data_IF_846724163125
#
_entry.id   IF_846724163125
#
_cell.length_a   1.000
_cell.length_b   1.000
_cell.length_c   1.000
_cell.angle_alpha   90.00
_cell.angle_beta   90.00
_cell.angle_gamma   90.00
#
_symmetry.space_group_name_H-M   'P 1'
#
loop_
_entity.id
_entity.type
_entity.pdbx_description
1 polymer ?
#
# COMPACT_ATOMS: atom_id res chain seq x y z
N UNK A 1 -13.75 8.58 5.23
CA UNK A 1 -12.82 7.41 5.59
C UNK A 1 -11.94 7.34 3.99
N UNK A 2 -10.90 7.49 4.93
CA UNK A 2 -9.64 7.33 4.08
C UNK A 2 -8.38 6.74 4.01
N UNK A 3 -7.60 6.08 3.47
CA UNK A 3 -6.57 5.72 3.48
C UNK A 3 -5.36 6.88 3.27
N UNK A 4 -4.37 6.59 4.18
CA UNK A 4 -3.39 7.39 4.17
C UNK A 4 -2.08 6.67 3.56
N UNK A 5 -1.25 7.23 2.50
CA UNK A 5 -0.42 6.69 2.12
C UNK A 5 1.12 7.58 2.10
N UNK A 6 2.05 7.19 2.77
CA UNK A 6 3.32 8.26 2.61
C UNK A 6 4.45 7.49 2.28
N UNK A 7 5.62 8.14 2.06
CA UNK A 7 7.22 7.66 2.37
C UNK A 7 7.65 7.60 3.88
N UNK A 8 8.28 6.90 3.91
CA UNK A 8 8.65 6.80 5.49
C UNK A 8 8.59 8.03 6.47
N UNK A 9 9.40 8.70 5.38
CA UNK A 9 10.29 10.25 5.86
C UNK A 9 8.80 10.83 6.84
N UNK A 10 7.49 10.46 6.36
CA UNK A 10 6.38 11.30 6.66
C UNK A 10 5.21 10.48 7.62
N UNK A 11 5.92 9.38 8.29
CA UNK A 11 5.02 8.62 8.79
C UNK A 11 4.30 9.24 10.45
N UNK A 12 5.25 9.76 11.01
CA UNK A 12 5.63 11.02 12.22
C UNK A 12 4.43 11.74 11.92
N UNK A 13 4.87 12.29 11.14
CA UNK A 13 4.06 13.54 10.12
C UNK A 13 2.74 13.00 10.37
N UNK A 14 2.35 11.96 9.48
CA UNK A 14 1.22 11.87 9.23
C UNK A 14 0.22 11.36 10.20
N UNK A 15 0.96 10.66 11.70
CA UNK A 15 0.41 9.89 12.78
C UNK A 15 -0.07 11.23 13.33
N UNK A 16 0.65 12.24 13.47
CA UNK A 16 0.63 13.56 14.07
C UNK A 16 -0.70 14.42 13.57
N UNK A 17 -0.82 14.03 12.64
CA UNK A 17 -2.34 15.15 12.03
C UNK A 17 -3.17 14.44 11.91
N UNK A 18 -3.52 12.88 11.85
CA UNK A 18 -4.75 12.17 11.21
C UNK A 18 -4.88 10.78 12.05
N UNK A 19 -3.83 10.66 13.06
CA UNK A 19 -3.96 9.28 14.43
C UNK A 19 -4.82 8.91 14.08
N UNK A 20 -3.58 7.56 13.35
CA UNK A 20 -4.62 6.76 12.44
C UNK A 20 -4.71 5.66 13.25
N UNK A 21 -5.57 4.41 13.64
CA UNK A 21 -5.51 3.53 14.22
C UNK A 21 -5.11 2.01 13.80
N UNK A 22 -4.68 2.26 12.66
CA UNK A 22 -3.07 1.58 11.61
C UNK A 22 -2.54 1.76 10.78
N UNK A 23 -1.66 0.57 11.03
CA UNK A 23 -0.22 0.96 9.77
C UNK A 23 0.44 -0.34 9.23
N UNK A 24 -0.12 0.11 8.24
CA UNK A 24 1.13 -0.89 6.94
C UNK A 24 2.24 -0.55 7.48
N UNK A 25 3.60 -1.44 7.50
CA UNK A 25 4.86 -0.66 6.99
C UNK A 25 5.74 -2.01 5.91
N UNK A 26 6.10 -1.35 5.04
CA UNK A 26 6.47 -2.18 4.45
C UNK A 26 8.02 -1.55 3.98
N UNK A 27 9.06 -2.32 4.36
CA UNK A 27 10.20 -1.91 3.53
C UNK A 27 11.19 -2.90 3.29
N UNK A 28 12.22 -2.72 3.58
CA UNK A 28 13.37 -3.83 2.75
C UNK A 28 13.82 -4.93 3.53
N UNK A 29 14.00 -6.43 3.88
CA UNK A 29 14.69 -7.01 4.77
C UNK A 29 15.83 -6.62 5.36
N UNK A 30 16.35 -5.66 4.28
CA UNK A 30 18.01 -4.93 4.69
C UNK A 30 17.69 -3.94 5.46
N UNK A 31 16.29 -3.41 5.69
CA UNK A 31 16.27 -2.08 6.35
C UNK A 31 17.10 -2.12 8.07
N UNK A 32 17.35 -1.15 7.98
CA UNK A 32 17.70 -1.11 9.81
C UNK A 32 16.55 -1.37 10.60
N UNK A 33 16.80 -1.84 11.65
CA UNK A 33 15.57 -2.00 13.07
C UNK A 33 15.05 -0.49 13.49
N UNK A 34 15.52 0.32 13.68
CA UNK A 34 15.43 1.88 13.54
C UNK A 34 14.44 2.27 12.12
N UNK A 35 14.11 1.85 11.23
CA UNK A 35 13.49 2.50 10.08
C UNK A 35 12.41 1.78 10.00
N UNK A 36 12.00 0.67 10.70
CA UNK A 36 10.57 0.31 11.21
C UNK A 36 9.54 1.05 12.51
N UNK A 37 8.73 1.83 12.16
CA UNK A 37 7.83 2.72 13.11
C UNK A 37 7.66 1.97 14.44
N UNK A 38 7.68 2.37 15.41
CA UNK A 38 6.80 1.89 16.74
C UNK A 38 5.86 1.59 16.27
N UNK A 39 4.52 0.88 16.69
CA UNK A 39 3.40 0.99 17.01
C UNK A 39 3.06 2.25 17.98
N UNK A 40 2.28 2.61 18.39
CA UNK A 40 1.62 3.74 19.16
C UNK A 40 0.77 2.71 20.03
N UNK A 41 0.62 2.71 21.46
CA UNK A 41 -0.23 2.23 22.39
C UNK A 41 -1.86 1.93 21.74
N UNK A 42 -2.15 2.58 21.09
CA UNK A 42 -3.48 2.67 20.42
C UNK A 42 -3.69 2.32 19.11
N UNK A 43 -2.43 2.12 18.45
CA UNK A 43 -2.36 1.69 16.63
C UNK A 43 -2.10 0.29 16.58
N UNK A 44 -2.24 -0.56 15.68
CA UNK A 44 -2.24 -1.76 15.62
C UNK A 44 -1.36 -1.79 13.99
N UNK A 45 -0.55 -2.40 14.10
CA UNK A 45 0.76 -2.71 13.34
C UNK A 45 1.05 -3.45 12.57
N UNK A 46 0.94 -3.78 10.74
CA UNK A 46 1.18 -4.89 10.44
C UNK A 46 2.44 -4.40 10.07
N UNK A 47 3.66 -5.29 10.14
CA UNK A 47 5.44 -4.90 9.17
C UNK A 47 5.34 -6.09 7.94
N UNK A 48 5.74 -6.40 6.78
CA UNK A 48 6.10 -6.92 5.81
C UNK A 48 7.11 -6.35 5.03
N UNK A 49 8.15 -7.34 5.49
CA UNK A 49 9.83 -7.08 4.62
C UNK A 49 9.88 -7.97 3.73
N UNK A 50 10.11 -7.61 2.54
CA UNK A 50 10.24 -7.63 0.88
C UNK A 50 11.27 -6.44 0.12
N UNK A 51 11.58 -7.19 -0.90
CA UNK A 51 12.03 -5.84 -1.98
C UNK A 51 11.00 -5.34 -2.99
N UNK A 52 11.75 -4.49 -3.25
CA UNK A 52 10.36 -4.14 -4.61
C UNK A 52 10.45 -4.15 -5.52
N UNK A 53 10.75 -5.32 -6.13
CA UNK A 53 11.52 -6.38 -7.19
C UNK A 53 9.76 -7.07 -7.62
N UNK A 54 9.45 -7.29 -8.90
CA UNK A 54 9.06 -8.16 -9.43
C UNK A 54 8.62 -9.63 -10.03
N UNK A 55 10.61 -10.10 -9.69
CA UNK A 55 10.59 -11.40 -10.15
C UNK A 55 12.35 -11.70 -8.69
N UNK A 56 11.96 -13.35 -8.72
CA UNK A 56 12.68 -13.41 -8.06
C UNK A 56 13.95 -13.21 -8.60
N UNK A 57 15.46 -12.78 -7.61
CA UNK A 57 16.42 -12.60 -8.44
C UNK A 57 17.81 -12.83 -6.77
N UNK A 58 19.03 -13.68 -7.36
CA UNK A 58 19.55 -13.55 -6.40
C UNK A 58 19.41 -12.83 -5.53
N UNK A 59 19.64 -13.09 -3.76
CA UNK A 59 19.72 -11.68 -2.87
C UNK A 59 18.30 -10.75 -2.78
N UNK A 60 17.19 -11.18 -3.44
CA UNK A 60 16.51 -10.24 -3.44
C UNK A 60 14.93 -11.21 -3.76
N UNK A 61 14.42 -10.79 -2.11
CA UNK A 61 12.97 -11.80 -1.64
C UNK A 61 11.59 -10.41 -2.63
N UNK A 62 11.16 -11.12 -3.78
CA UNK A 62 9.55 -10.36 -3.95
C UNK A 62 8.45 -10.21 -2.89
N UNK A 63 7.89 -9.95 -2.94
CA UNK A 63 6.22 -10.16 -2.55
C UNK A 63 5.91 -11.35 -2.92
N UNK A 64 5.14 -12.41 -2.11
CA UNK A 64 4.39 -13.56 -2.53
C UNK A 64 3.25 -13.47 -2.28
N UNK A 65 2.55 -14.72 -2.54
CA UNK A 65 1.17 -14.95 -2.01
C UNK A 65 0.92 -14.58 -0.33
N UNK A 66 1.50 -15.29 0.82
CA UNK A 66 1.47 -15.66 1.50
C UNK A 66 1.42 -14.10 2.44
N UNK A 67 2.03 -13.15 1.96
CA UNK A 67 2.05 -11.98 2.22
C UNK A 67 0.68 -10.85 1.98
N UNK A 68 0.70 -11.11 0.78
CA UNK A 68 -0.73 -10.51 0.40
C UNK A 68 -1.57 -10.42 1.03
N UNK A 69 -1.90 -12.09 1.23
CA UNK A 69 -3.43 -12.60 2.62
C UNK A 69 -2.71 -12.14 3.47
N UNK A 70 -1.30 -11.61 4.19
CA UNK A 70 -1.37 -10.93 5.66
C UNK A 70 -2.08 -10.25 5.98
N UNK A 71 -1.59 -8.99 4.29
CA UNK A 71 -2.18 -7.72 3.89
C UNK A 71 -3.55 -7.62 4.07
N UNK A 72 -4.43 -8.11 3.16
CA UNK A 72 -5.99 -8.53 3.17
C UNK A 72 -6.33 -8.79 4.57
N UNK A 73 -6.25 -10.04 5.40
CA UNK A 73 -6.47 -10.24 6.98
C UNK A 73 -6.12 -9.12 7.62
N UNK A 74 -5.27 -8.66 7.72
CA UNK A 74 -5.28 -7.49 8.67
C UNK A 74 -5.97 -5.81 8.16
N UNK A 75 -6.44 -5.90 6.89
CA UNK A 75 -7.32 -4.67 6.15
C UNK A 75 -8.78 -5.26 6.90
N UNK A 76 -8.79 -6.27 6.49
CA UNK A 76 -9.96 -7.26 6.72
C UNK A 76 -10.77 -6.70 8.16
N UNK A 77 -9.46 -6.56 9.21
CA UNK A 77 -10.14 -6.29 10.85
C UNK A 77 -10.24 -4.66 11.15
N UNK A 78 -10.11 -3.68 9.68
CA UNK A 78 -10.01 -2.04 10.07
C UNK A 78 -11.54 -1.82 9.61
N UNK A 79 -11.86 -1.69 11.05
CA UNK A 79 -13.37 -0.92 11.02
C UNK A 79 -13.56 0.37 10.25
N UNK A 80 -12.55 1.07 9.55
CA UNK A 80 -12.61 2.58 9.23
C UNK A 80 -13.01 3.22 9.73
N UNK A 81 -13.19 3.49 11.22
CA UNK A 81 -13.42 4.41 12.20
C UNK A 81 -12.62 5.65 11.95
N UNK A 82 -11.15 5.35 12.28
CA UNK A 82 -10.26 6.25 12.38
C UNK A 82 -8.93 5.39 11.13
N UNK A 83 -8.48 6.39 10.24
CA UNK A 83 -7.53 5.86 9.09
C UNK A 83 -6.70 5.21 9.44
N UNK A 84 -6.54 4.29 7.87
CA UNK A 84 -5.32 3.37 7.95
C UNK A 84 -3.82 3.89 7.39
N UNK A 85 -3.28 4.15 8.36
CA UNK A 85 -1.97 4.61 7.43
C UNK A 85 -0.54 3.44 6.74
N UNK A 86 -0.73 3.49 5.43
CA UNK A 86 0.62 3.14 4.68
C UNK A 86 1.86 3.22 4.02
N UNK A 87 2.68 2.99 4.64
CA UNK A 87 4.09 3.60 4.32
C UNK A 87 4.50 2.87 3.24
N UNK A 88 5.80 2.99 2.81
CA UNK A 88 7.21 2.22 2.63
C UNK A 88 8.37 3.18 2.68
N UNK A 89 9.17 2.96 2.11
CA UNK A 89 10.92 3.54 2.07
C UNK A 89 10.49 5.26 1.29
N UNK A 90 9.78 4.96 0.03
CA UNK A 90 9.76 6.47 -1.03
C UNK A 90 8.01 6.50 -1.08
N UNK A 91 7.19 5.82 -0.60
CA UNK A 91 5.72 6.52 -1.06
C UNK A 91 5.26 6.51 -2.10
N UNK A 92 6.03 5.22 -3.26
CA UNK A 92 5.93 5.38 -4.64
C UNK A 92 5.06 4.03 -5.23
N UNK A 93 5.70 2.96 -4.81
CA UNK A 93 5.47 1.82 -5.17
C UNK A 93 5.08 0.59 -4.37
N UNK A 94 5.56 0.22 -3.52
CA UNK A 94 4.90 -0.96 -2.30
C UNK A 94 3.68 -0.46 -1.61
N UNK A 95 3.87 1.18 -0.98
CA UNK A 95 2.61 1.65 -0.05
C UNK A 95 1.52 1.83 -1.09
N UNK A 96 1.78 2.29 -2.31
CA UNK A 96 0.65 2.85 -3.33
C UNK A 96 -0.13 1.33 -3.78
N UNK A 97 0.89 0.27 -3.82
CA UNK A 97 0.06 -1.03 -3.97
C UNK A 97 -1.25 -1.29 -3.15
N UNK A 98 -0.40 -1.14 -1.93
CA UNK A 98 -0.66 -2.05 -0.96
C UNK A 98 -1.73 -1.02 -0.22
N UNK A 99 -2.09 0.40 -0.68
CA UNK A 99 -3.43 1.06 -0.60
C UNK A 99 -4.32 0.80 -1.42
N UNK A 100 -3.96 0.39 -3.25
CA UNK A 100 -4.76 0.08 -3.86
C UNK A 100 -5.37 -1.19 -3.44
N UNK A 101 -4.59 -2.34 -2.85
CA UNK A 101 -4.89 -3.70 -2.66
C UNK A 101 -6.46 -3.44 -1.66
N UNK A 102 -5.90 -2.41 -0.78
CA UNK A 102 -7.20 -2.35 0.18
C UNK A 102 -8.21 -1.55 0.28
N UNK A 103 -8.19 -0.53 -0.71
CA UNK A 103 -9.27 -0.33 -1.27
C UNK A 103 -9.97 -1.48 -2.31
N UNK A 104 -9.51 -2.02 -3.33
CA UNK A 104 -10.07 -2.54 -3.81
C UNK A 104 -11.21 -3.78 -2.75
N UNK A 105 -10.77 -4.60 -1.98
CA UNK A 105 -10.83 -5.46 -0.82
C UNK A 105 -12.07 -4.58 0.14
N UNK A 106 -11.88 -3.46 0.06
CA UNK A 106 -13.07 -2.40 1.06
C UNK A 106 -13.91 -1.69 0.48
N UNK A 107 -13.90 -1.65 -0.95
CA UNK A 107 -14.91 -1.73 -1.48
C UNK A 107 -15.61 -2.26 -2.84
N UNK A 108 -15.97 -3.21 -2.94
CA UNK A 108 -15.73 -4.41 -3.50
C UNK A 108 -16.61 -4.45 -4.83
N UNK A 109 -17.94 -3.31 -4.87
CA UNK A 109 -18.64 -3.18 -5.91
C UNK A 109 -18.00 -1.89 -6.64
N UNK A 110 -16.70 -1.15 -6.34
CA UNK A 110 -16.37 -0.35 -6.76
C UNK A 110 -15.55 -0.72 -7.59
N UNK A 111 -15.09 -0.22 -9.22
CA UNK A 111 -14.67 -0.30 -9.92
C UNK A 111 -13.21 -0.53 -9.88
N UNK A 112 -12.22 -1.23 -10.42
CA UNK A 112 -11.00 -1.53 -9.85
C UNK A 112 -10.10 -0.01 -10.30
N UNK A 113 -10.51 0.22 -11.81
CA UNK A 113 -9.89 1.60 -12.64
C UNK A 113 -10.24 2.05 -12.18
N UNK A 114 -11.17 2.85 -11.30
CA UNK A 114 -12.01 4.13 -10.76
C UNK A 114 -10.75 4.48 -9.49
N UNK A 115 -10.86 3.16 -8.49
CA UNK A 115 -9.76 3.10 -7.68
C UNK A 115 -8.51 3.82 -7.77
N UNK A 116 -8.17 2.63 -9.33
CA UNK A 116 -6.57 3.16 -9.93
C UNK A 116 -6.76 4.82 -10.26
N UNK A 117 -7.92 5.70 -10.87
CA UNK A 117 -7.70 6.70 -11.26
C UNK A 117 -7.56 8.05 -9.86
N UNK A 118 -8.34 7.45 -8.85
CA UNK A 118 -8.34 7.99 -7.48
C UNK A 118 -7.23 8.11 -7.04
N UNK A 119 -6.33 7.04 -7.17
CA UNK A 119 -5.07 6.86 -6.79
C UNK A 119 -4.08 7.53 -7.03
N UNK A 120 -3.93 7.65 -8.77
CA UNK A 120 -2.85 8.61 -9.60
C UNK A 120 -3.70 10.01 -9.43
N UNK A 121 -4.69 10.14 -9.73
CA UNK A 121 -4.84 11.77 -9.13
C UNK A 121 -4.74 12.26 -7.82
N UNK A 122 -4.72 11.64 -6.83
CA UNK A 122 -4.05 11.97 -5.39
C UNK A 122 -2.14 12.01 -5.56
N UNK A 123 -1.51 10.57 -6.03
CA UNK A 123 -0.58 10.81 -6.17
C UNK A 123 0.05 10.52 -7.71
N UNK A 124 0.28 11.70 -8.72
CA UNK A 124 0.59 11.54 -9.97
C UNK A 124 2.19 10.67 -10.02
N UNK A 125 2.82 10.44 -9.10
CA UNK A 125 4.19 9.78 -8.90
C UNK A 125 3.79 8.19 -8.72
N UNK A 126 2.68 7.96 -8.35
CA UNK A 126 2.28 6.05 -7.87
C UNK A 126 2.89 5.63 -8.96
N UNK A 127 3.43 4.48 -8.66
CA UNK A 127 3.79 3.41 -9.81
C UNK A 127 3.59 2.01 -8.49
N UNK A 128 2.45 1.51 -8.54
CA UNK A 128 2.46 0.83 -8.24
C UNK A 128 2.89 -0.52 -8.51
N UNK A 129 3.48 -1.53 -7.04
CA UNK A 129 4.20 -2.64 -7.64
C UNK A 129 3.56 -4.02 -8.17
N UNK A 130 3.33 -4.25 -9.73
CA UNK A 130 2.44 -4.73 -9.94
C UNK A 130 2.16 -6.43 -9.63
N UNK A 131 3.34 -6.95 -8.63
CA UNK A 131 3.37 -8.43 -8.45
C UNK A 131 2.48 -8.17 -7.27
N UNK A 132 3.01 -7.20 -6.40
CA UNK A 132 1.43 -7.37 -5.39
C UNK A 132 0.53 -6.82 -5.87
N UNK A 133 -0.06 -6.44 -7.10
CA UNK A 133 -1.41 -6.37 -7.23
C UNK A 133 -1.72 -7.74 -8.08
N UNK A 134 -1.20 -8.53 -8.74
CA UNK A 134 -1.65 -9.63 -9.60
C UNK A 134 -1.74 -10.85 -8.05
N UNK A 135 -0.99 -10.76 -7.81
CA UNK A 135 -1.35 -11.59 -6.33
C UNK A 135 -2.31 -11.54 -5.68
N UNK A 136 -2.83 -10.02 -5.06
CA UNK A 136 -4.10 -9.70 -4.32
C UNK A 136 -5.14 -10.06 -5.68
N UNK A 137 -5.20 -9.92 -7.06
CA UNK A 137 -6.30 -9.62 -8.27
C UNK A 137 -6.86 -11.26 -7.74
N UNK A 138 -5.53 -12.00 -7.49
CA UNK A 138 -5.77 -13.77 -7.55
C UNK A 138 -6.06 -13.77 -6.27
N UNK A 139 -6.28 -13.41 -5.10
CA UNK A 139 -6.28 -13.65 -4.20
C UNK A 139 -8.29 -13.37 -3.71
N UNK A 140 -8.32 -12.02 -4.57
CA UNK A 140 -9.97 -11.46 -4.01
C UNK A 140 -10.73 -11.77 -5.66
N UNK A 141 -10.31 -12.97 -6.40
CA UNK A 141 -10.90 -13.25 -7.38
C UNK A 141 -11.28 -12.19 -8.28
N UNK A 142 -10.47 -11.29 -8.65
CA UNK A 142 -11.06 -9.93 -9.87
C UNK A 142 -10.92 -10.41 -10.95
N UNK A 143 -10.39 -11.57 -11.37
CA UNK A 143 -10.00 -11.70 -12.99
C UNK A 143 -8.85 -11.25 -14.13
N UNK A 144 -7.95 -10.71 -13.12
CA UNK A 144 -7.44 -9.52 -13.77
C UNK A 144 -7.58 -8.09 -13.79
N UNK A 145 -9.01 -7.71 -13.04
CA UNK A 145 -9.41 -6.81 -13.45
C UNK A 145 -8.12 -5.32 -12.81
N UNK A 146 -8.05 -5.98 -11.49
CA UNK A 146 -6.88 -4.97 -10.89
C UNK A 146 -5.59 -4.90 -11.63
N UNK A 147 -5.13 -6.10 -11.53
CA UNK A 147 -3.92 -5.58 -12.94
C UNK A 147 -4.13 -5.03 -13.82
N UNK A 148 -5.04 -4.66 -14.57
CA UNK A 148 -5.30 -4.21 -15.84
C UNK A 148 -5.84 -2.74 -15.52
N UNK A 149 -6.29 -2.25 -14.59
CA UNK A 149 -6.75 -1.25 -13.95
C UNK A 149 -5.09 -0.07 -13.16
N UNK A 150 -3.94 -0.92 -12.65
CA UNK A 150 -2.75 -0.48 -12.72
C UNK A 150 -2.23 -0.51 -13.83
N UNK A 151 -2.05 -0.98 -14.77
CA UNK A 151 -1.67 -1.38 -16.21
C UNK A 151 -2.14 -0.31 -16.96
N UNK A 152 -3.27 0.25 -16.80
CA UNK A 152 -3.51 1.37 -17.70
C UNK A 152 -3.18 2.44 -16.98
N UNK A 153 -3.43 3.15 -15.75
CA UNK A 153 -2.37 4.16 -15.34
C UNK A 153 -1.13 4.08 -15.08
N UNK A 154 -0.42 3.31 -16.14
CA UNK A 154 0.61 3.18 -16.39
C UNK A 154 1.86 3.54 -15.07
N UNK A 155 3.32 3.71 -15.95
CA UNK A 155 4.22 4.80 -14.89
C UNK A 155 3.80 6.01 -14.46
N UNK A 156 3.73 6.37 -12.92
CA UNK A 156 4.00 7.57 -12.49
C UNK A 156 4.80 8.78 -12.94
N UNK A 157 5.04 10.06 -12.49
CA UNK A 157 5.72 11.20 -13.18
C UNK A 157 7.15 10.64 -11.88
N UNK A 158 8.58 11.02 -12.40
CA UNK A 158 9.23 10.95 -11.62
C UNK A 158 9.41 11.59 -10.18
N UNK A 159 10.00 11.12 -9.37
CA UNK A 159 9.68 11.59 -7.97
C UNK A 159 10.91 10.73 -7.28
N UNK A 160 11.82 11.88 -6.10
CA UNK A 160 12.75 11.17 -5.54
C UNK A 160 12.29 9.84 -4.43
N UNK A 161 11.00 10.58 -3.30
CA UNK A 161 9.66 9.87 -2.99
C UNK A 161 8.63 10.65 -3.40
N UNK A 162 7.27 10.23 -2.50
CA UNK A 162 6.23 10.92 -2.57
C UNK A 162 5.89 11.60 -1.52
N UNK A 163 4.14 11.80 -1.34
CA UNK A 163 4.01 12.81 -0.15
C UNK A 163 2.88 12.08 0.64
N UNK A 164 2.76 12.73 1.68
CA UNK A 164 1.53 12.28 2.21
C UNK A 164 0.32 12.11 1.66
N UNK A 165 -0.36 11.83 0.94
CA UNK A 165 -1.55 11.82 0.59
C UNK A 165 -2.72 10.69 1.42
N UNK A 166 -4.01 11.36 0.80
CA UNK A 166 -5.11 10.76 0.94
C UNK A 166 -5.74 10.01 -0.26
N UNK A 167 -5.97 8.67 0.00
CA UNK A 167 -7.01 7.94 -1.26
C UNK A 167 -8.29 7.63 -0.57
N UNK A 168 -9.49 8.42 -0.97
CA UNK A 168 -10.71 7.95 -0.98
C UNK A 168 -11.25 6.64 -1.30
N UNK A 169 -12.14 6.00 -0.05
CA UNK A 169 -12.51 4.64 -0.48
C UNK A 169 -14.17 4.83 -0.65
N UNK A 170 -14.45 6.28 -1.20
CA UNK A 170 -16.14 5.71 -1.70
C UNK A 170 -16.22 7.27 -1.63
#
# INVERSE_FOLDING_TARGET
MTLLVCPLSQVETARTLHRPSHLVSLLSPTSAAKAWPEADANETCLRLAFHDVVEAREGLTPPDAALVARLLDFAARWDAAQPLLVHCWAGVSRSTAAAFIIACQYAPERPERHIAQALRAAAPYATPNPLMVSLADAALSRAGRMSAAIAEIGRGAEAFEGALFELPLG
#
